data_IF_994782242709
#
_entry.id   IF_994782242709
#
_cell.length_a   1.000
_cell.length_b   1.000
_cell.length_c   1.000
_cell.angle_alpha   90.00
_cell.angle_beta   90.00
_cell.angle_gamma   90.00
#
_symmetry.space_group_name_H-M   'P 1'
#
loop_
_entity.id
_entity.type
_entity.pdbx_description
1 polymer ?
#
# COMPACT_ATOMS: atom_id res chain seq x y z
N UNK A 1 -1.79 -12.82 -0.52
CA UNK A 1 -0.97 -11.29 -0.42
C UNK A 1 0.77 -11.34 -1.91
N UNK A 2 1.35 -12.36 -1.51
CA UNK A 2 2.65 -12.19 -2.38
C UNK A 2 1.94 -12.56 -4.17
N UNK A 3 1.34 -13.46 -4.53
CA UNK A 3 1.10 -13.32 -5.66
C UNK A 3 0.24 -12.02 -6.62
N UNK A 4 -0.61 -11.59 -5.26
CA UNK A 4 -1.32 -10.22 -5.47
C UNK A 4 0.11 -8.70 -5.94
N UNK A 5 0.99 -8.69 -5.09
CA UNK A 5 1.97 -8.25 -5.18
C UNK A 5 3.13 -8.34 -6.47
N UNK A 6 2.96 -9.61 -7.07
CA UNK A 6 3.68 -10.49 -8.12
C UNK A 6 3.19 -9.94 -9.30
N UNK A 7 1.55 -10.02 -9.11
CA UNK A 7 0.67 -9.19 -10.09
C UNK A 7 1.28 -8.19 -10.67
N UNK A 8 1.25 -7.33 -9.70
CA UNK A 8 1.08 -5.74 -10.03
C UNK A 8 2.39 -5.15 -10.12
N UNK A 9 3.81 -6.27 -10.50
CA UNK A 9 4.59 -6.09 -10.91
C UNK A 9 5.81 -6.05 -10.06
N UNK A 10 5.17 -6.32 -8.72
CA UNK A 10 6.68 -6.69 -8.03
C UNK A 10 7.27 -7.87 -7.72
N UNK A 11 8.34 -7.49 -7.61
CA UNK A 11 9.57 -9.24 -7.91
C UNK A 11 9.63 -9.55 -6.27
N UNK A 12 9.53 -8.57 -5.27
CA UNK A 12 9.51 -9.31 -3.83
C UNK A 12 8.24 -8.50 -2.95
N UNK A 13 7.87 -9.41 -2.20
CA UNK A 13 7.45 -8.19 -0.83
C UNK A 13 7.86 -9.68 0.26
N UNK A 14 8.13 -8.55 1.35
CA UNK A 14 8.69 -8.78 2.65
C UNK A 14 7.93 -8.17 4.07
N UNK A 15 8.37 -8.35 4.92
CA UNK A 15 7.84 -7.81 6.20
C UNK A 15 8.95 -6.38 5.75
N UNK A 16 8.47 -5.12 6.24
CA UNK A 16 9.41 -4.18 6.58
C UNK A 16 10.17 -4.36 7.41
N UNK A 17 11.39 -3.55 7.26
CA UNK A 17 12.75 -3.62 8.08
C UNK A 17 12.54 -1.84 8.38
N UNK A 18 11.88 -1.02 7.69
CA UNK A 18 11.81 0.20 8.31
C UNK A 18 11.07 0.48 9.45
N UNK A 19 11.09 1.37 10.58
CA UNK A 19 10.39 1.38 11.65
C UNK A 19 8.92 2.20 11.57
N UNK A 20 8.25 1.51 11.89
CA UNK A 20 6.63 2.16 11.60
C UNK A 20 5.79 1.67 10.29
N UNK A 21 6.59 1.06 9.71
CA UNK A 21 5.89 -0.10 8.45
C UNK A 21 5.61 -1.10 8.11
N UNK A 22 4.70 -1.77 8.10
CA UNK A 22 4.46 -3.18 8.04
C UNK A 22 5.19 -4.20 7.09
N UNK A 23 5.14 -3.28 5.67
CA UNK A 23 5.20 -4.55 4.73
C UNK A 23 6.58 -3.76 3.37
N UNK A 24 7.03 -4.21 3.24
CA UNK A 24 8.28 -3.62 2.02
C UNK A 24 8.12 -4.58 0.45
N UNK A 25 7.70 -3.41 -0.54
CA UNK A 25 7.68 -4.38 -1.72
C UNK A 25 9.36 -4.00 -2.70
N UNK A 26 9.66 -4.98 -3.84
CA UNK A 26 10.95 -4.16 -4.56
C UNK A 26 10.15 -4.49 -5.87
N UNK A 27 10.15 -2.99 -5.99
CA UNK A 27 9.55 -2.29 -7.63
C UNK A 27 10.59 -1.93 -8.45
N UNK A 28 11.10 -2.15 -9.30
CA UNK A 28 12.32 -1.97 -10.61
C UNK A 28 13.18 -1.72 -9.85
N UNK A 29 13.43 -2.21 -9.16
CA UNK A 29 14.94 -1.97 -8.21
C UNK A 29 15.11 -1.07 -6.78
N UNK A 30 13.72 -1.20 -6.06
CA UNK A 30 13.98 0.27 -5.34
C UNK A 30 13.00 -0.81 -4.56
N UNK A 31 13.04 -0.59 -2.97
CA UNK A 31 12.35 -1.28 -1.82
C UNK A 31 11.11 -0.12 -1.57
N UNK A 32 9.98 -0.85 -1.69
CA UNK A 32 8.98 0.38 -1.27
C UNK A 32 8.00 0.07 -0.01
N UNK A 33 8.24 0.72 1.30
CA UNK A 33 8.20 0.30 2.30
C UNK A 33 6.66 1.28 2.57
N UNK A 34 5.94 0.41 3.13
CA UNK A 34 3.82 0.48 3.23
C UNK A 34 3.00 0.07 4.06
N UNK A 35 2.25 0.33 4.12
CA UNK A 35 1.67 -0.17 5.81
C UNK A 35 2.10 0.71 7.06
N UNK A 36 0.89 0.97 7.98
CA UNK A 36 1.60 1.68 9.65
C UNK A 36 1.27 0.62 10.66
N UNK A 37 2.52 0.14 10.79
CA UNK A 37 3.15 -0.67 11.96
C UNK A 37 1.68 -0.02 13.19
N UNK A 38 1.09 -1.23 14.12
CA UNK A 38 0.28 -0.93 15.15
C UNK A 38 -0.73 -0.28 14.41
N UNK A 39 -1.49 -0.23 13.32
CA UNK A 39 -2.61 -0.17 12.93
C UNK A 39 -3.61 -1.05 12.25
N UNK A 40 -4.94 -1.45 11.94
CA UNK A 40 -5.26 -2.40 11.68
C UNK A 40 -5.76 -2.10 10.01
N UNK A 41 -6.04 -3.39 9.20
CA UNK A 41 -6.08 -2.91 7.74
C UNK A 41 -7.67 -3.61 7.40
N UNK A 42 -7.66 -3.75 6.22
CA UNK A 42 -8.89 -4.63 5.60
C UNK A 42 -8.21 -6.42 5.78
N UNK A 43 -7.24 -6.29 5.72
CA UNK A 43 -6.96 -7.40 5.80
C UNK A 43 -7.06 -8.61 7.26
N UNK A 44 -6.64 -7.67 7.86
CA UNK A 44 -7.66 -7.73 9.46
C UNK A 44 -9.11 -8.01 9.99
N UNK A 45 -9.37 -6.66 9.41
CA UNK A 45 -10.85 -6.31 10.10
C UNK A 45 -11.83 -6.67 9.23
N UNK A 46 -11.65 -7.10 7.72
CA UNK A 46 -12.54 -6.81 6.84
C UNK A 46 -13.85 -6.37 7.50
N UNK A 47 -13.62 -5.09 7.64
CA UNK A 47 -15.05 -3.68 7.35
C UNK A 47 -14.60 -3.25 6.12
N UNK A 48 -16.20 -3.78 5.90
CA UNK A 48 -16.46 -2.57 4.67
C UNK A 48 -16.22 -1.07 4.40
N UNK A 49 -17.36 -0.66 5.88
CA UNK A 49 -17.02 0.54 5.85
C UNK A 49 -15.95 1.42 6.18
N UNK A 50 -14.94 0.81 7.14
CA UNK A 50 -14.01 1.01 7.34
C UNK A 50 -13.30 0.73 5.90
N UNK A 51 -12.98 -0.05 5.27
CA UNK A 51 -12.30 -0.33 3.81
C UNK A 51 -13.00 1.31 2.87
N UNK A 52 -13.83 1.66 2.76
CA UNK A 52 -14.46 2.74 1.87
C UNK A 52 -14.34 3.94 2.76
N UNK A 53 -14.12 3.70 3.52
CA UNK A 53 -13.87 5.54 4.60
C UNK A 53 -12.10 5.67 4.10
N UNK A 54 -11.35 4.19 4.17
CA UNK A 54 -10.16 4.18 3.86
C UNK A 54 -9.81 4.93 2.19
N UNK A 55 -10.56 4.04 1.13
CA UNK A 55 -10.70 4.58 0.05
C UNK A 55 -10.90 6.12 -0.32
N UNK A 56 -12.07 6.14 -0.07
CA UNK A 56 -12.69 7.78 -0.09
C UNK A 56 -11.07 8.62 0.74
N UNK A 57 -10.87 8.71 1.78
CA UNK A 57 -9.79 9.81 2.29
C UNK A 57 -8.72 9.58 1.13
N UNK A 58 -7.92 8.47 0.78
CA UNK A 58 -6.79 8.27 0.04
C UNK A 58 -6.92 8.78 -1.37
N UNK A 59 -8.09 8.63 -2.37
CA UNK A 59 -8.20 8.60 -3.21
C UNK A 59 -7.79 10.58 -3.63
N UNK A 60 -8.14 10.96 -2.26
CA UNK A 60 -8.14 12.65 -2.53
C UNK A 60 -6.57 13.36 -2.77
N UNK A 61 -5.53 12.10 -1.98
CA UNK A 61 -4.13 12.62 -2.00
C UNK A 61 -3.47 12.46 -3.27
N UNK A 62 -3.28 13.88 -3.50
CA UNK A 62 -2.22 14.16 -4.81
C UNK A 62 -0.97 14.10 -4.55
N UNK A 63 -0.03 13.31 -5.72
CA UNK A 63 1.43 14.06 -5.73
C UNK A 63 1.51 15.55 -6.09
N UNK A 64 2.82 16.05 -5.98
CA UNK A 64 3.00 16.93 -6.59
C UNK A 64 2.72 17.68 -7.99
N UNK A 65 2.52 16.49 -8.67
CA UNK A 65 2.26 16.97 -10.35
C UNK A 65 0.78 16.73 -10.87
N UNK A 66 0.27 16.89 -9.29
CA UNK A 66 -1.09 15.94 -9.19
C UNK A 66 -1.63 14.98 -9.84
N UNK A 67 -0.56 14.37 -9.74
CA UNK A 67 -1.20 12.46 -10.29
C UNK A 67 -2.23 11.53 -8.70
N UNK A 68 -2.93 11.02 -8.44
CA UNK A 68 -3.56 10.27 -7.70
C UNK A 68 -2.18 9.98 -7.06
N UNK A 69 -1.97 9.81 -6.45
CA UNK A 69 -1.14 8.84 -5.06
C UNK A 69 -1.41 7.38 -5.44
N UNK A 70 -2.54 7.03 -4.92
CA UNK A 70 -3.11 5.38 -4.44
C UNK A 70 -2.75 5.07 -6.51
N UNK A 71 -2.52 5.73 -7.39
CA UNK A 71 -2.28 4.78 -8.75
C UNK A 71 -1.15 4.85 -8.84
N UNK A 72 0.29 5.53 -8.51
CA UNK A 72 1.48 5.36 -9.04
C UNK A 72 1.97 4.55 -8.00
N UNK A 73 2.83 3.37 -8.71
CA UNK A 73 3.36 1.81 -8.59
C UNK A 73 4.75 2.70 -7.35
N UNK A 74 5.32 3.64 -7.64
CA UNK A 74 6.36 3.80 -7.21
C UNK A 74 5.65 4.73 -5.61
N UNK A 75 4.90 4.71 -5.47
CA UNK A 75 4.30 5.47 -4.29
C UNK A 75 4.28 4.13 -2.93
N UNK A 76 4.11 4.45 -1.48
CA UNK A 76 3.57 3.61 -0.36
C UNK A 76 1.86 3.69 -0.98
N UNK A 77 1.74 4.73 -0.98
CA UNK A 77 0.21 4.75 -1.04
C UNK A 77 -0.52 3.69 -1.96
N UNK A 78 0.56 3.33 -3.24
CA UNK A 78 -0.91 2.19 -4.28
C UNK A 78 0.02 0.82 -3.83
N UNK A 79 0.74 0.24 -2.91
CA UNK A 79 0.71 -0.98 -2.36
C UNK A 79 -0.22 -0.89 -1.14
N UNK A 80 -0.14 -0.10 -0.47
CA UNK A 80 -1.39 -0.26 0.68
C UNK A 80 -2.64 -0.28 0.14
N UNK A 81 -2.88 0.81 -0.95
CA UNK A 81 -4.53 0.23 -1.36
C UNK A 81 -4.61 -0.65 -1.95
N UNK A 82 -3.66 -1.30 -2.60
CA UNK A 82 -4.02 -2.28 -3.38
C UNK A 82 -3.67 -3.90 -2.50
N UNK A 83 -2.93 -3.88 -1.44
CA UNK A 83 -2.62 -5.33 -0.86
C UNK A 83 -3.05 -4.95 0.71
N UNK A 84 -3.63 -4.02 1.36
CA UNK A 84 -3.61 -4.17 2.43
C UNK A 84 -5.20 -3.21 2.69
N UNK A 85 -5.54 -2.98 1.38
CA UNK A 85 -7.30 -2.13 1.67
C UNK A 85 -8.06 -2.37 0.59
#
# INVERSE_FOLDING_TARGET
MDAAAKSLGATELRSSWRKGKKLAVLYRGEWIHFGALGYEDYTTHHDDDRRASYRRRHKAILLRDGRPAYKVKTTPAFWAWHLLW
#
